data_IF_191077134927
#
_entry.id   IF_191077134927
#
_cell.length_a   1.000
_cell.length_b   1.000
_cell.length_c   1.000
_cell.angle_alpha   90.00
_cell.angle_beta   90.00
_cell.angle_gamma   90.00
#
_symmetry.space_group_name_H-M   'P 1'
#
loop_
_entity.id
_entity.type
_entity.pdbx_description
1 polymer ?
#
# COMPACT_ATOMS: atom_id res chain seq x y z
N UNK A 1 19.84 -9.64 6.52
CA UNK A 1 19.21 -8.23 6.65
C UNK A 1 18.53 -7.99 7.55
N UNK A 2 18.22 -7.06 8.41
CA UNK A 2 17.17 -6.48 9.51
C UNK A 2 16.83 -5.22 9.08
N UNK A 3 15.37 -4.90 9.25
CA UNK A 3 14.67 -3.83 8.33
C UNK A 3 14.36 -3.28 9.63
N UNK A 4 14.53 -1.61 9.93
CA UNK A 4 14.11 -1.34 11.08
C UNK A 4 12.99 0.01 10.47
N UNK A 5 11.78 0.25 11.12
CA UNK A 5 10.92 1.58 10.27
C UNK A 5 11.18 2.09 11.56
N UNK A 6 11.19 3.53 11.49
CA UNK A 6 11.05 4.95 12.01
C UNK A 6 10.21 5.74 11.31
N UNK A 7 10.10 6.90 12.26
CA UNK A 7 8.89 7.71 11.55
C UNK A 7 9.02 8.60 10.39
N UNK A 8 10.04 8.34 9.76
CA UNK A 8 10.69 8.95 8.28
C UNK A 8 11.03 8.12 7.48
N UNK A 9 11.98 7.30 8.33
CA UNK A 9 12.26 6.30 7.04
C UNK A 9 12.61 4.52 8.18
N UNK A 10 13.32 3.74 6.86
CA UNK A 10 13.52 2.37 7.30
C UNK A 10 14.90 2.07 6.78
N UNK A 11 15.71 2.02 8.69
CA UNK A 11 16.74 1.92 8.20
C UNK A 11 17.25 0.23 7.83
N UNK A 12 18.60 -0.07 7.01
CA UNK A 12 18.72 -0.88 6.37
C UNK A 12 20.04 -1.69 7.41
N UNK A 13 19.41 -2.56 8.15
CA UNK A 13 20.54 -3.25 9.04
C UNK A 13 21.97 -4.29 8.56
N UNK A 14 22.63 -4.28 8.48
CA UNK A 14 23.28 -5.92 8.78
C UNK A 14 23.65 -6.30 9.81
N UNK A 15 23.98 -7.75 10.05
CA UNK A 15 24.73 -8.35 11.13
C UNK A 15 25.99 -8.83 10.98
N UNK A 16 27.22 -8.19 11.69
CA UNK A 16 28.46 -8.14 11.30
C UNK A 16 29.08 -9.19 12.43
N UNK A 17 30.06 -10.26 12.27
CA UNK A 17 30.70 -10.85 13.13
C UNK A 17 31.35 -10.03 13.49
N UNK A 18 32.06 -9.78 14.92
CA UNK A 18 32.57 -8.96 15.84
C UNK A 18 33.23 -10.15 16.67
N UNK A 19 34.57 -10.21 16.33
CA UNK A 19 35.43 -11.40 17.19
C UNK A 19 35.85 -11.04 18.64
N UNK A 20 35.68 -9.70 18.53
CA UNK A 20 36.26 -8.79 20.22
C UNK A 20 35.41 -9.18 21.30
N UNK A 21 33.88 -9.55 20.44
CA UNK A 21 32.92 -9.42 21.57
C UNK A 21 32.24 -10.89 21.69
N UNK A 22 32.73 -11.80 20.43
CA UNK A 22 32.16 -13.28 20.05
C UNK A 22 30.87 -13.32 19.78
N UNK A 23 30.27 -12.24 18.93
CA UNK A 23 28.73 -11.90 18.91
C UNK A 23 28.36 -11.16 17.42
N UNK A 24 27.47 -11.05 16.75
CA UNK A 24 27.09 -10.16 16.17
C UNK A 24 26.97 -8.80 16.25
N UNK A 25 27.28 -8.18 15.61
CA UNK A 25 26.99 -6.86 16.04
C UNK A 25 26.31 -6.10 14.67
N UNK A 26 25.18 -5.52 15.48
CA UNK A 26 24.37 -4.29 13.99
C UNK A 26 24.86 -3.40 13.54
N UNK A 27 24.60 -3.38 12.24
CA UNK A 27 25.70 -2.16 11.44
C UNK A 27 24.39 -1.48 10.21
N UNK A 28 24.27 -0.49 10.62
CA UNK A 28 23.36 0.38 9.73
C UNK A 28 24.10 0.79 8.18
N UNK A 29 23.55 0.26 7.71
CA UNK A 29 24.19 0.28 5.91
C UNK A 29 23.61 1.34 5.24
N UNK A 30 22.41 2.01 5.55
CA UNK A 30 21.63 3.23 5.19
C UNK A 30 20.18 3.17 5.31
N UNK A 31 19.79 4.15 5.00
CA UNK A 31 18.21 4.09 5.05
C UNK A 31 17.49 4.52 3.59
N UNK A 32 16.06 3.97 3.86
CA UNK A 32 15.38 4.53 2.52
C UNK A 32 14.13 5.08 3.01
N UNK A 33 13.83 6.04 2.23
CA UNK A 33 12.59 7.02 2.68
C UNK A 33 11.32 6.15 3.15
N UNK A 34 10.60 6.04 4.32
CA UNK A 34 9.18 5.81 4.69
C UNK A 34 8.01 6.21 3.43
N UNK A 35 7.90 7.05 3.11
CA UNK A 35 6.48 8.03 2.20
C UNK A 35 7.37 7.17 0.68
N UNK A 36 8.34 7.13 0.51
CA UNK A 36 8.52 6.69 -0.96
C UNK A 36 9.88 5.42 -0.85
N UNK A 37 9.73 4.43 -0.62
CA UNK A 37 10.96 3.64 -0.22
C UNK A 37 11.19 3.14 -1.40
N UNK A 38 12.68 3.48 -1.84
CA UNK A 38 13.31 3.12 -3.06
C UNK A 38 14.71 2.89 -2.91
N UNK A 39 15.60 1.76 -3.50
CA UNK A 39 16.87 1.27 -3.33
C UNK A 39 17.51 2.10 -4.41
N UNK A 40 18.41 3.85 -3.36
CA UNK A 40 19.13 4.59 -4.16
C UNK A 40 20.25 3.99 -4.47
N UNK A 41 20.98 4.58 -5.76
CA UNK A 41 22.75 4.57 -6.06
C UNK A 41 23.91 3.96 -4.70
N UNK A 42 23.63 4.78 -3.91
CA UNK A 42 24.42 5.13 -2.54
C UNK A 42 24.14 3.68 -1.74
N UNK A 43 22.89 3.61 -1.55
CA UNK A 43 22.47 1.96 -0.61
C UNK A 43 22.65 0.64 -1.75
N UNK A 44 22.39 0.65 -2.95
CA UNK A 44 23.00 -0.32 -3.82
C UNK A 44 24.69 -0.17 -3.94
N UNK A 45 25.41 0.80 -4.14
CA UNK A 45 27.24 0.26 -3.98
C UNK A 45 27.47 -0.08 -2.43
N UNK A 46 26.62 0.19 -1.21
CA UNK A 46 27.03 -0.35 -0.10
C UNK A 46 26.39 -1.78 0.42
N UNK A 47 25.93 -2.25 -0.84
CA UNK A 47 25.63 -3.62 -0.24
C UNK A 47 25.68 -4.75 -1.37
N UNK A 48 26.01 -5.74 -0.96
CA UNK A 48 26.29 -7.26 -1.39
C UNK A 48 25.01 -7.54 -2.40
N UNK A 49 25.26 -8.28 -3.65
CA UNK A 49 23.99 -8.66 -4.43
C UNK A 49 22.86 -9.31 -3.67
N UNK A 50 23.36 -10.21 -3.01
CA UNK A 50 22.56 -10.93 -2.00
C UNK A 50 21.90 -9.89 -0.80
N UNK A 51 22.21 -9.52 -0.50
CA UNK A 51 21.88 -7.74 0.69
C UNK A 51 20.44 -7.10 -0.36
N UNK A 52 21.20 -7.05 -1.33
CA UNK A 52 20.07 -5.88 -2.53
C UNK A 52 19.08 -6.81 -2.88
N UNK A 53 19.46 -8.40 -2.59
CA UNK A 53 17.90 -9.17 -3.11
C UNK A 53 17.02 -9.27 -2.40
N UNK A 54 17.29 -9.34 -0.75
CA UNK A 54 16.88 -9.21 0.63
C UNK A 54 15.94 -7.89 0.79
N UNK A 55 16.48 -6.60 0.20
CA UNK A 55 16.24 -5.52 0.63
C UNK A 55 14.94 -5.71 -0.36
N UNK A 56 15.22 -6.15 -1.54
CA UNK A 56 14.54 -5.58 -2.75
C UNK A 56 13.27 -7.05 -2.43
N UNK A 57 12.90 -8.03 -2.14
CA UNK A 57 12.14 -8.39 -1.26
C UNK A 57 11.30 -8.04 -0.11
N UNK A 58 11.99 -7.41 0.73
CA UNK A 58 11.58 -6.05 1.63
C UNK A 58 10.55 -5.32 1.34
N UNK A 59 10.95 -4.41 -0.56
CA UNK A 59 10.06 -3.70 -0.50
C UNK A 59 9.09 -4.04 -0.99
N UNK A 60 8.85 -4.89 -1.88
CA UNK A 60 7.92 -6.13 -2.40
C UNK A 60 7.01 -6.60 -1.24
N UNK A 61 7.56 -7.33 -0.01
CA UNK A 61 6.17 -7.41 0.95
C UNK A 61 5.56 -5.59 1.47
N UNK A 62 6.92 -5.02 1.44
CA UNK A 62 6.15 -3.71 1.84
C UNK A 62 5.24 -3.03 0.98
N UNK A 63 5.53 -3.16 0.08
CA UNK A 63 4.55 -2.89 -0.65
C UNK A 63 2.63 -3.40 -0.66
N UNK A 64 2.93 -4.63 -0.88
CA UNK A 64 1.69 -5.62 -0.70
C UNK A 64 0.68 -5.46 0.40
N UNK A 65 1.77 -5.01 1.62
CA UNK A 65 1.14 -4.44 2.99
C UNK A 65 0.29 -3.01 2.69
N UNK A 66 0.88 -2.09 1.88
CA UNK A 66 0.50 -0.91 1.69
C UNK A 66 -0.33 -0.85 1.01
N UNK A 67 -0.70 -1.77 0.12
CA UNK A 67 -1.59 -1.90 -0.88
C UNK A 67 -3.18 -2.39 -0.45
N UNK A 68 -2.72 -3.42 0.55
CA UNK A 68 -3.91 -4.32 1.09
C UNK A 68 -4.59 -3.28 2.03
N UNK A 69 -3.50 -2.08 3.24
CA UNK A 69 -4.13 -1.39 4.22
C UNK A 69 -4.48 -0.23 3.48
N UNK A 70 -4.22 0.17 2.09
CA UNK A 70 -5.48 1.03 1.57
C UNK A 70 -6.63 0.78 0.85
N UNK A 71 -6.71 -0.51 0.43
CA UNK A 71 -7.90 -1.08 0.25
C UNK A 71 -8.80 -1.52 1.32
N UNK A 72 -8.20 -1.63 2.51
CA UNK A 72 -8.98 -2.01 3.44
C UNK A 72 -9.70 -0.37 3.82
N UNK A 73 -9.03 0.64 3.90
CA UNK A 73 -9.31 1.78 4.23
C UNK A 73 -10.06 2.78 2.72
N UNK A 74 -10.06 2.34 1.89
CA UNK A 74 -10.65 2.66 0.81
C UNK A 74 -12.06 1.90 0.87
N UNK A 75 -12.41 0.74 1.27
CA UNK A 75 -13.72 0.08 1.97
C UNK A 75 -14.48 0.52 2.90
N UNK A 76 -13.92 1.26 3.82
CA UNK A 76 -14.02 2.03 4.81
C UNK A 76 -14.93 3.05 4.62
N UNK A 77 -14.27 4.35 3.97
CA UNK A 77 -14.43 5.06 3.57
C UNK A 77 -15.37 5.26 2.35
N UNK A 78 -15.27 4.85 1.66
CA UNK A 78 -16.03 4.58 0.21
C UNK A 78 -17.82 5.04 0.89
N UNK A 79 -17.87 4.09 1.52
CA UNK A 79 -19.68 4.56 1.67
C UNK A 79 -20.17 6.33 2.06
N UNK A 80 -19.06 6.81 2.77
CA UNK A 80 -18.86 7.98 2.88
C UNK A 80 -19.16 9.29 1.44
N UNK A 81 -17.99 8.45 0.93
CA UNK A 81 -17.92 9.08 -0.10
C UNK A 81 -18.62 9.06 -1.49
N UNK A 82 -19.18 7.84 -1.59
CA UNK A 82 -20.17 7.61 -2.22
C UNK A 82 -21.73 8.79 -2.06
N UNK A 83 -22.10 8.60 -1.04
CA UNK A 83 -22.80 10.07 -0.64
C UNK A 83 -22.74 11.57 -0.53
N UNK A 84 -21.75 11.63 -0.50
CA UNK A 84 -21.07 12.94 -1.30
C UNK A 84 -20.98 13.24 -2.45
N UNK A 85 -20.90 11.96 -3.26
CA UNK A 85 -20.69 12.40 -4.78
C UNK A 85 -22.12 12.25 -5.22
N UNK A 86 -22.77 11.48 -4.76
CA UNK A 86 -24.40 11.92 -5.27
C UNK A 86 -25.21 12.86 -4.63
N UNK A 87 -24.56 13.50 -3.65
CA UNK A 87 -25.38 14.95 -3.35
C UNK A 87 -24.89 15.97 -3.98
N UNK A 88 -23.54 15.73 -4.51
CA UNK A 88 -22.78 16.89 -5.99
C UNK A 88 -23.57 16.91 -7.44
N UNK A 89 -23.54 15.59 -7.46
CA UNK A 89 -23.88 15.12 -8.86
C UNK A 89 -25.63 16.00 -8.74
N UNK A 90 -26.54 15.95 -7.50
CA UNK A 90 -28.03 16.20 -7.81
C UNK A 90 -27.83 17.42 -7.95
N UNK A 91 -26.88 18.23 -8.13
CA UNK A 91 -26.68 19.59 -8.33
C UNK A 91 -26.25 20.31 -9.17
N UNK A 92 -25.68 19.14 -10.29
CA UNK A 92 -24.64 19.18 -11.34
C UNK A 92 -25.55 19.28 -12.71
N UNK A 93 -25.37 20.20 -13.97
CA UNK A 93 -26.22 19.94 -14.98
C UNK A 93 -25.57 18.60 -16.01
N UNK A 94 -25.60 17.91 -16.70
CA UNK A 94 -25.55 16.54 -17.28
C UNK A 94 -24.24 16.79 -18.25
N UNK A 95 -23.74 18.13 -18.95
CA UNK A 95 -22.76 18.52 -19.73
C UNK A 95 -21.38 18.43 -18.80
N UNK A 96 -21.38 18.52 -17.71
CA UNK A 96 -20.01 18.62 -16.97
C UNK A 96 -19.87 16.99 -16.30
N UNK A 97 -20.62 16.43 -16.64
CA UNK A 97 -20.47 15.06 -15.83
C UNK A 97 -20.22 13.74 -17.14
N UNK A 98 -20.50 13.62 -17.98
CA UNK A 98 -20.13 12.79 -19.15
C UNK A 98 -18.95 11.86 -18.88
N UNK A 99 -18.09 12.27 -19.16
CA UNK A 99 -16.31 11.50 -18.78
C UNK A 99 -16.47 10.58 -17.76
N UNK A 100 -16.84 11.51 -16.38
CA UNK A 100 -16.78 10.95 -15.49
C UNK A 100 -17.81 9.54 -15.04
N UNK A 101 -19.09 10.13 -15.13
CA UNK A 101 -20.19 9.06 -15.31
C UNK A 101 -19.72 7.87 -15.77
N UNK A 102 -18.76 7.88 -16.96
CA UNK A 102 -18.71 6.52 -17.14
C UNK A 102 -17.90 5.60 -16.09
N UNK A 103 -16.81 6.34 -16.19
CA UNK A 103 -15.63 5.53 -14.93
C UNK A 103 -16.83 5.13 -13.83
N UNK A 104 -17.25 6.35 -13.52
CA UNK A 104 -18.40 5.76 -11.80
C UNK A 104 -18.70 4.56 -12.55
N UNK A 105 -19.62 4.22 -13.76
CA UNK A 105 -20.46 2.84 -13.67
C UNK A 105 -19.65 2.15 -13.98
N UNK A 106 -18.84 1.85 -14.58
CA UNK A 106 -17.89 1.10 -14.35
C UNK A 106 -17.13 0.55 -13.22
N UNK A 107 -16.22 1.14 -12.38
CA UNK A 107 -16.19 1.30 -11.17
C UNK A 107 -17.15 0.46 -10.19
N UNK A 108 -18.11 1.40 -9.81
CA UNK A 108 -19.18 0.85 -9.59
C UNK A 108 -20.27 -0.81 -10.01
N UNK A 109 -20.07 -0.92 -10.98
CA UNK A 109 -20.32 -2.71 -11.78
C UNK A 109 -19.34 -3.43 -11.54
N UNK A 110 -17.83 -3.13 -11.14
CA UNK A 110 -16.71 -3.99 -10.69
C UNK A 110 -17.02 -4.17 -9.09
N UNK A 111 -16.89 -3.09 -8.37
CA UNK A 111 -17.22 -3.26 -7.03
C UNK A 111 -18.46 -3.72 -7.05
N UNK A 112 -19.66 -3.71 -7.75
CA UNK A 112 -20.96 -4.80 -7.19
C UNK A 112 -20.77 -6.47 -7.17
N UNK A 113 -19.93 -6.86 -8.41
CA UNK A 113 -19.21 -7.62 -8.81
C UNK A 113 -18.64 -8.22 -7.56
N UNK A 114 -17.72 -7.71 -7.31
CA UNK A 114 -16.53 -7.96 -6.25
C UNK A 114 -17.63 -8.30 -5.09
N UNK A 115 -18.42 -7.47 -3.97
CA UNK A 115 -19.60 -7.67 -3.29
C UNK A 115 -20.58 -8.91 -3.42
N UNK A 116 -20.98 -8.79 -4.59
CA UNK A 116 -21.53 -10.54 -4.60
C UNK A 116 -21.40 -11.78 -4.31
N UNK A 117 -19.51 -11.56 -4.71
CA UNK A 117 -18.70 -13.15 -4.44
C UNK A 117 -18.20 -12.97 -3.27
N UNK A 118 -18.21 -12.30 -2.46
CA UNK A 118 -18.26 -12.14 -0.57
C UNK A 118 -19.52 -12.87 -0.27
N UNK A 119 -20.66 -13.17 -0.93
CA UNK A 119 -21.64 -13.74 -0.39
C UNK A 119 -22.45 -13.20 0.36
N UNK A 120 -22.05 -12.22 0.74
CA UNK A 120 -23.04 -10.76 1.36
C UNK A 120 -23.72 -9.70 0.35
N UNK A 121 -24.73 -10.89 0.00
CA UNK A 121 -25.94 -10.04 -0.88
C UNK A 121 -26.72 -9.57 0.26
N UNK A 122 -26.98 -8.62 -0.98
CA UNK A 122 -28.52 -8.11 0.31
C UNK A 122 -29.47 -9.04 0.35
N UNK A 123 -29.61 -9.70 1.69
CA UNK A 123 -30.90 -10.80 2.07
C UNK A 123 -31.92 -9.95 1.33
N UNK A 124 -32.50 -10.56 0.64
CA UNK A 124 -34.23 -10.31 0.02
C UNK A 124 -34.56 -11.13 1.22
N UNK A 125 -35.08 -10.67 2.48
CA UNK A 125 -35.86 -10.74 3.44
C UNK A 125 -37.09 -10.49 2.28
N UNK A 126 -37.70 -12.02 2.45
CA UNK A 126 -39.08 -12.48 1.68
C UNK A 126 -39.94 -12.41 2.97
N UNK A 127 -40.50 -11.16 3.40
CA UNK A 127 -42.02 -11.26 3.62
C UNK A 127 -42.94 -11.79 2.72
#
# INVERSE_FOLDING_TARGET
MQFRERRRVIQVIRTIYDPAIKRGRSEVVGSLDQTNPMLDDGLRAACTPDEIAEITAFLQRLRERQTRQAGAEAVHSLPAQMRLAEAWLRQQNEHEIGPLAAEIWTAWSDLSKALHKTGIGKSKHKD
#
